data_IF_059534719761
#
_entry.id   IF_059534719761
#
_cell.length_a   1.000
_cell.length_b   1.000
_cell.length_c   1.000
_cell.angle_alpha   90.00
_cell.angle_beta   90.00
_cell.angle_gamma   90.00
#
_symmetry.space_group_name_H-M   'P 1'
#
loop_
_entity.id
_entity.type
_entity.pdbx_description
1 polymer ?
#
# COMPACT_ATOMS: atom_id res chain seq x y z
N UNK A 1 4.74 -16.27 -17.53
CA UNK A 1 5.35 -17.13 -15.90
C UNK A 1 4.44 -16.30 -15.32
N UNK A 2 4.33 -15.34 -14.97
CA UNK A 2 3.72 -14.32 -14.47
C UNK A 2 2.39 -14.03 -14.70
N UNK A 3 1.73 -13.59 -14.30
CA UNK A 3 -0.05 -13.53 -13.84
C UNK A 3 -0.64 -12.24 -13.72
N UNK A 4 -0.40 -11.89 -12.43
CA UNK A 4 -0.07 -10.50 -11.65
C UNK A 4 1.00 -9.74 -11.77
N UNK A 5 0.53 -8.38 -11.44
CA UNK A 5 0.80 -7.03 -10.95
C UNK A 5 0.67 -6.92 -9.62
N UNK A 6 1.07 -6.95 -8.47
CA UNK A 6 1.02 -5.81 -7.48
C UNK A 6 1.51 -4.33 -7.66
N UNK A 7 1.33 -3.83 -7.99
CA UNK A 7 2.50 -2.49 -7.66
C UNK A 7 2.12 -1.05 -6.23
N UNK A 8 2.65 -0.66 -5.61
CA UNK A 8 3.02 0.64 -5.06
C UNK A 8 2.52 1.61 -5.38
N UNK A 9 2.10 2.67 -5.24
CA UNK A 9 1.37 3.89 -5.95
C UNK A 9 1.99 5.03 -5.69
N UNK A 10 2.64 6.04 -4.63
CA UNK A 10 3.20 7.23 -4.42
C UNK A 10 4.83 6.39 -4.39
N UNK A 11 5.44 7.21 -5.64
CA UNK A 11 6.97 6.95 -6.07
C UNK A 11 7.01 5.89 -6.36
N UNK A 12 6.28 4.49 -6.97
CA UNK A 12 6.34 3.33 -7.16
C UNK A 12 5.62 3.70 -8.68
N UNK A 13 4.31 3.78 -8.59
CA UNK A 13 3.50 3.80 -9.85
C UNK A 13 2.90 5.43 -10.58
N UNK A 14 2.81 5.86 -9.37
CA UNK A 14 2.50 7.24 -9.44
C UNK A 14 3.37 8.64 -8.74
N UNK A 15 3.76 9.81 -9.79
CA UNK A 15 4.29 10.86 -9.39
C UNK A 15 3.54 11.88 -8.48
N UNK A 16 4.24 12.17 -7.62
CA UNK A 16 3.06 13.83 -7.33
C UNK A 16 1.61 13.30 -7.23
N UNK A 17 2.00 11.93 -6.70
CA UNK A 17 0.13 11.68 -6.85
C UNK A 17 -0.50 11.33 -7.71
N UNK A 18 0.09 11.20 -8.95
CA UNK A 18 -0.63 11.45 -10.31
C UNK A 18 0.44 10.14 -11.27
N UNK A 19 -0.31 9.40 -11.52
CA UNK A 19 -0.31 8.22 -12.71
C UNK A 19 0.21 9.07 -14.25
N UNK A 20 1.33 8.79 -15.33
CA UNK A 20 1.30 9.67 -15.97
C UNK A 20 0.92 8.77 -17.30
N UNK A 21 0.60 9.04 -18.23
CA UNK A 21 0.12 8.25 -19.59
C UNK A 21 0.64 7.28 -20.11
N UNK A 22 2.13 7.20 -20.12
CA UNK A 22 3.14 5.91 -19.89
C UNK A 22 2.62 5.24 -19.52
N UNK A 23 2.86 5.10 -17.80
CA UNK A 23 2.28 4.17 -16.85
C UNK A 23 0.84 3.97 -16.73
N UNK A 24 0.06 4.73 -17.59
CA UNK A 24 -1.73 4.05 -18.21
C UNK A 24 -1.47 3.19 -19.25
N UNK A 25 -1.13 4.03 -20.11
CA UNK A 25 -0.84 2.91 -21.09
C UNK A 25 -0.17 1.40 -20.81
N UNK A 26 0.85 1.70 -20.09
CA UNK A 26 1.30 0.27 -20.08
C UNK A 26 0.39 -0.73 -19.03
N UNK A 27 -0.47 -0.03 -17.90
CA UNK A 27 -1.29 -1.27 -17.07
C UNK A 27 -2.39 -1.43 -18.17
N UNK A 28 -2.77 -0.80 -19.46
CA UNK A 28 -3.96 -0.92 -19.97
C UNK A 28 -3.24 -1.94 -21.04
N UNK A 29 -2.32 -2.01 -21.45
CA UNK A 29 -1.00 -3.25 -22.35
C UNK A 29 -1.57 -4.51 -21.56
N UNK A 30 -1.35 -4.57 -19.64
CA UNK A 30 -1.10 -5.44 -19.29
C UNK A 30 -2.50 -6.05 -18.82
N UNK A 31 -3.55 -5.33 -19.25
CA UNK A 31 -5.11 -5.83 -18.81
C UNK A 31 -5.49 -6.74 -19.93
N UNK A 32 -4.76 -5.97 -21.20
CA UNK A 32 -5.16 -6.90 -22.52
C UNK A 32 -4.55 -8.01 -23.26
N UNK A 33 -3.49 -8.05 -21.89
CA UNK A 33 -2.66 -9.35 -22.13
C UNK A 33 -3.16 -10.47 -21.35
N UNK A 34 -4.71 -10.39 -20.67
CA UNK A 34 -5.44 -10.79 -19.49
C UNK A 34 -4.55 -11.09 -18.25
N UNK A 35 -3.37 -10.16 -17.93
CA UNK A 35 -2.86 -10.57 -17.26
C UNK A 35 -3.93 -9.60 -15.85
N UNK A 36 -3.64 -9.87 -14.61
CA UNK A 36 -4.56 -8.94 -13.45
C UNK A 36 -3.55 -7.98 -12.90
N UNK A 37 -4.34 -6.71 -12.76
CA UNK A 37 -3.30 -5.70 -11.80
C UNK A 37 -3.87 -5.14 -10.75
N UNK A 38 -3.18 -5.49 -9.31
CA UNK A 38 -3.22 -4.74 -8.01
C UNK A 38 -2.99 -3.68 -7.52
N UNK A 39 -3.38 -2.61 -6.80
CA UNK A 39 -2.84 -1.72 -6.58
C UNK A 39 -2.80 -1.60 -5.20
N UNK A 40 -1.48 -1.38 -4.50
CA UNK A 40 -1.01 -1.67 -3.17
C UNK A 40 -0.63 0.08 -2.39
N UNK A 41 -1.20 0.27 -1.43
CA UNK A 41 -0.87 1.70 -0.90
C UNK A 41 -1.15 2.02 0.49
N UNK A 42 -0.20 2.71 1.01
CA UNK A 42 -0.52 3.23 2.64
C UNK A 42 -1.73 4.47 2.66
N UNK A 43 -2.26 4.61 1.49
CA UNK A 43 -3.17 5.83 1.47
C UNK A 43 -4.47 5.59 2.06
N UNK A 44 -4.91 6.46 2.93
CA UNK A 44 -6.48 6.07 2.65
C UNK A 44 -7.21 5.64 1.72
N UNK A 45 -8.51 5.10 1.85
CA UNK A 45 -8.92 4.58 0.36
C UNK A 45 -9.78 6.01 -0.06
N UNK A 46 -10.73 6.87 0.43
CA UNK A 46 -11.27 8.22 0.15
C UNK A 46 -10.27 9.08 -0.72
N UNK A 47 -8.88 9.22 0.01
CA UNK A 47 -8.05 9.75 -0.51
C UNK A 47 -7.13 9.37 -2.08
N UNK A 48 -7.28 8.37 -1.80
CA UNK A 48 -6.43 7.58 -3.10
C UNK A 48 -7.50 7.66 -4.45
N UNK A 49 -9.19 7.85 -3.54
CA UNK A 49 -10.08 7.82 -4.65
C UNK A 49 -10.18 8.84 -5.63
N UNK A 50 -9.61 9.89 -4.66
CA UNK A 50 -9.66 11.56 -4.87
C UNK A 50 -8.93 11.90 -6.16
N UNK A 51 -7.69 11.37 -6.24
CA UNK A 51 -6.18 11.20 -6.95
C UNK A 51 -6.40 10.35 -8.26
N UNK A 52 -6.24 9.33 -8.05
CA UNK A 52 -6.55 7.97 -8.31
C UNK A 52 -7.29 7.66 -9.68
N UNK A 53 -7.17 8.38 -11.03
CA UNK A 53 -8.46 8.38 -12.23
C UNK A 53 -8.58 7.50 -12.76
N UNK A 54 -7.77 6.46 -12.65
CA UNK A 54 -7.37 5.09 -13.36
C UNK A 54 -7.53 3.87 -12.80
N UNK A 55 -8.54 3.87 -11.23
CA UNK A 55 -9.12 2.76 -10.59
C UNK A 55 -9.44 1.62 -11.14
N UNK A 56 -10.21 2.15 -12.33
CA UNK A 56 -10.75 0.78 -12.97
C UNK A 56 -9.86 -0.11 -13.90
N UNK A 57 -8.64 0.21 -13.94
CA UNK A 57 -7.81 -0.54 -14.33
C UNK A 57 -7.06 -1.63 -13.70
N UNK A 58 -7.29 -1.32 -11.97
CA UNK A 58 -6.85 -2.36 -11.36
C UNK A 58 -8.90 -3.18 -10.67
N UNK A 59 -7.75 -4.58 -10.49
CA UNK A 59 -8.61 -5.16 -10.28
C UNK A 59 -9.29 -5.58 -9.04
N UNK A 60 -8.16 -5.38 -8.10
CA UNK A 60 -8.27 -4.97 -6.42
C UNK A 60 -7.50 -3.73 -6.15
N UNK A 61 -7.70 -2.88 -5.40
CA UNK A 61 -6.98 -1.96 -4.84
C UNK A 61 -6.72 -2.38 -2.91
N UNK A 62 -5.45 -2.64 -2.48
CA UNK A 62 -5.33 -2.80 -1.63
C UNK A 62 -4.75 -0.99 -0.62
N UNK A 63 -5.88 -1.20 0.51
CA UNK A 63 -5.45 0.42 0.52
C UNK A 63 -5.42 0.24 2.57
N UNK A 64 -5.08 1.41 3.15
CA UNK A 64 -4.47 1.87 4.29
C UNK A 64 -3.90 0.84 4.78
N UNK A 65 -2.53 1.01 3.79
CA UNK A 65 -1.34 -0.03 4.12
C UNK A 65 -1.62 -1.74 4.40
N UNK A 66 -2.86 -2.49 3.41
CA UNK A 66 -3.29 -3.85 3.36
C UNK A 66 -4.60 -3.91 4.47
N UNK A 67 -4.72 -2.92 5.75
CA UNK A 67 -6.38 -2.58 6.60
C UNK A 67 -7.39 -3.11 5.49
N UNK A 68 -7.48 -2.56 4.57
CA UNK A 68 -8.86 -3.05 3.03
C UNK A 68 -8.68 -3.31 1.80
N UNK A 69 -9.25 -4.31 1.23
CA UNK A 69 -9.34 -4.44 0.03
C UNK A 69 -10.58 -4.03 -0.54
N UNK A 70 -10.35 -3.17 -2.05
CA UNK A 70 -11.75 -2.52 -2.42
C UNK A 70 -11.80 -2.46 -3.80
N UNK A 71 -12.62 -3.32 -4.26
CA UNK A 71 -13.01 -4.12 -5.70
C UNK A 71 -13.30 -2.82 -6.53
N UNK A 72 -13.11 -1.94 -7.26
CA UNK A 72 -13.18 -1.03 -8.31
C UNK A 72 -14.77 -1.37 -9.11
N UNK A 73 -14.84 -2.58 -9.38
CA UNK A 73 -15.72 -2.93 -10.68
C UNK A 73 -17.38 -2.87 -9.57
N UNK A 74 -17.08 -3.61 -8.28
CA UNK A 74 -18.38 -3.82 -7.69
C UNK A 74 -18.72 -2.70 -6.79
N UNK A 75 -17.56 -1.98 -6.37
CA UNK A 75 -17.86 -0.61 -5.42
C UNK A 75 -17.51 -1.64 -3.61
N UNK A 76 -17.72 -2.74 -3.61
CA UNK A 76 -17.32 -3.18 -2.60
C UNK A 76 -16.07 -3.54 -1.71
N UNK A 77 -16.01 -2.83 -0.74
CA UNK A 77 -14.89 -2.49 0.72
C UNK A 77 -14.98 -3.77 1.53
N UNK A 78 -13.97 -4.76 1.84
CA UNK A 78 -14.00 -5.88 2.68
C UNK A 78 -12.59 -5.30 3.58
N UNK A 79 -12.84 -5.07 4.98
CA UNK A 79 -12.08 -4.55 6.06
C UNK A 79 -11.74 -6.00 6.68
N UNK A 80 -10.10 -5.98 7.01
CA UNK A 80 -9.22 -6.85 7.36
C UNK A 80 -9.11 -6.92 8.83
N UNK A 81 -9.46 -5.75 9.69
CA UNK A 81 -9.77 -5.85 10.87
C UNK A 81 -10.51 -4.55 11.27
N UNK A 82 -10.97 -4.67 12.74
CA UNK A 82 -11.11 -3.82 13.20
C UNK A 82 -10.42 -2.52 13.67
N UNK A 83 -11.09 -1.14 13.27
CA UNK A 83 -10.67 0.01 13.39
C UNK A 83 -9.81 0.56 14.48
N UNK A 84 -9.13 1.03 14.96
CA UNK A 84 -8.75 1.43 16.83
C UNK A 84 -9.64 2.11 17.33
N UNK A 85 -9.85 2.46 18.59
CA UNK A 85 -11.11 2.57 19.43
C UNK A 85 -10.93 4.01 19.16
N UNK A 86 -12.35 4.44 19.45
CA UNK A 86 -12.19 6.10 19.86
C UNK A 86 -11.59 6.56 20.95
N UNK A 87 -11.32 6.54 21.70
CA UNK A 87 -10.96 6.25 23.17
C UNK A 87 -8.91 6.90 22.71
N UNK A 88 -8.95 5.81 21.87
CA UNK A 88 -7.44 5.78 21.38
C UNK A 88 -7.34 7.39 20.28
N UNK A 89 -8.06 7.26 19.30
CA UNK A 89 -7.90 8.70 18.53
C UNK A 89 -8.24 9.49 19.37
N UNK A 90 -9.30 10.22 20.42
CA UNK A 90 -9.59 10.73 21.80
C UNK A 90 -8.15 11.08 22.24
N UNK A 91 -7.56 10.42 22.58
CA UNK A 91 -6.55 10.46 23.56
C UNK A 91 -5.52 11.19 22.47
N UNK A 92 -4.85 11.00 20.93
CA UNK A 92 -3.84 11.44 20.24
C UNK A 92 -4.03 12.99 20.06
N UNK A 93 -5.88 12.94 20.08
CA UNK A 93 -6.38 14.38 20.07
C UNK A 93 -5.94 15.46 21.00
N UNK A 94 -6.53 14.67 22.18
CA UNK A 94 -5.90 15.52 23.94
C UNK A 94 -4.46 16.06 23.63
N UNK A 95 -3.38 14.84 23.37
CA UNK A 95 -2.25 14.89 23.49
C UNK A 95 -1.49 16.10 22.65
N UNK A 96 -2.76 16.70 21.37
CA UNK A 96 -2.05 17.58 20.36
C UNK A 96 -1.20 16.74 19.39
N UNK A 97 -1.68 15.87 19.17
CA UNK A 97 -0.78 15.01 17.82
C UNK A 97 -1.81 15.54 16.26
N UNK A 98 -0.36 16.52 15.65
CA UNK A 98 -1.27 16.49 14.21
C UNK A 98 -0.07 16.78 13.29
N UNK A 99 -0.48 16.22 12.08
CA UNK A 99 -1.50 16.05 11.45
C UNK A 99 -2.40 14.50 12.23
N UNK A 100 -3.51 14.47 12.55
CA UNK A 100 -4.53 13.34 12.71
C UNK A 100 -5.12 12.61 11.84
N UNK A 101 -4.53 11.84 10.56
CA UNK A 101 -5.56 11.11 9.71
C UNK A 101 -6.16 10.11 10.15
N UNK A 102 -7.55 9.88 10.28
CA UNK A 102 -8.10 8.58 10.37
C UNK A 102 -9.18 8.38 8.90
N UNK A 103 -8.77 7.22 8.81
CA UNK A 103 -8.80 6.18 7.63
C UNK A 103 -10.09 5.30 8.22
N UNK A 104 -10.42 4.01 7.84
CA UNK A 104 -11.06 3.17 7.88
C UNK A 104 -11.05 2.01 8.80
N UNK A 105 -9.23 1.90 8.72
CA UNK A 105 -8.44 1.10 10.14
C UNK A 105 -7.96 1.88 10.29
N UNK A 106 -6.89 2.52 9.49
CA UNK A 106 -5.71 3.82 9.65
C UNK A 106 -5.45 4.19 10.58
N UNK A 107 -4.77 4.94 11.21
CA UNK A 107 -5.00 6.31 12.27
C UNK A 107 -3.58 6.93 11.33
N UNK A 108 -3.29 8.02 10.94
CA UNK A 108 -1.74 8.31 10.67
C UNK A 108 -1.73 9.98 10.96
N UNK A 109 -0.29 9.85 11.27
CA UNK A 109 0.48 11.27 12.14
C UNK A 109 1.66 11.55 10.73
N UNK A 110 2.52 12.15 11.54
CA UNK A 110 3.94 12.22 10.82
C UNK A 110 4.84 12.63 11.98
N UNK A 111 5.81 12.12 11.70
CA UNK A 111 7.14 11.82 12.51
C UNK A 111 7.57 14.09 12.91
N UNK A 112 7.73 14.09 13.93
CA UNK A 112 8.11 13.30 15.44
C UNK A 112 7.66 12.73 16.49
N UNK A 113 6.16 12.52 15.91
CA UNK A 113 5.28 12.00 16.83
C UNK A 113 4.45 11.02 17.35
N UNK A 114 6.02 9.95 17.01
CA UNK A 114 5.71 8.36 17.63
C UNK A 114 5.88 8.14 19.24
N UNK A 115 6.74 8.85 19.33
CA UNK A 115 6.76 8.60 20.76
C UNK A 115 5.33 8.86 21.69
N UNK A 116 4.88 10.08 21.22
CA UNK A 116 3.42 10.07 21.77
C UNK A 116 2.52 9.07 21.44
N UNK A 117 2.39 8.74 20.33
CA UNK A 117 1.58 7.51 19.93
C UNK A 117 1.79 6.36 20.80
N UNK A 118 2.71 5.91 20.68
CA UNK A 118 3.77 4.82 21.39
C UNK A 118 3.25 4.55 23.17
N UNK A 119 3.22 6.28 23.53
CA UNK A 119 2.57 6.71 25.28
C UNK A 119 1.30 5.69 24.96
N UNK A 120 0.51 6.41 24.03
CA UNK A 120 -0.94 5.83 23.92
C UNK A 120 -1.43 5.01 24.22
N UNK A 121 -0.99 3.93 23.12
CA UNK A 121 -1.07 2.44 23.02
C UNK A 121 -0.52 1.91 24.05
N UNK A 122 0.30 2.40 24.41
CA UNK A 122 1.00 1.35 26.30
C UNK A 122 -0.44 1.89 27.22
N UNK A 123 -0.49 2.90 27.33
CA UNK A 123 -1.58 3.54 28.87
C UNK A 123 -2.78 2.88 28.43
N UNK A 124 -3.64 2.53 26.29
CA UNK A 124 -4.92 2.01 26.56
C UNK A 124 -4.28 0.46 26.61
N UNK A 125 -3.25 0.06 26.60
CA UNK A 125 -3.10 -1.46 26.81
C UNK A 125 -3.44 -1.86 25.11
N UNK A 126 -3.28 -1.46 24.41
CA UNK A 126 -3.87 -1.38 22.86
C UNK A 126 -2.63 -2.66 22.33
N UNK A 127 -3.09 -3.29 21.20
CA UNK A 127 -2.58 -4.27 20.32
C UNK A 127 -2.46 -3.68 19.08
N UNK A 128 -1.94 -2.70 19.01
CA UNK A 128 -1.27 -1.30 18.27
C UNK A 128 0.15 -2.11 17.51
N UNK A 129 0.56 -1.51 15.99
CA UNK A 129 1.73 -1.61 15.73
C UNK A 129 1.95 -0.47 14.96
N UNK A 130 3.20 0.59 14.75
CA UNK A 130 3.50 1.28 14.08
C UNK A 130 4.06 1.24 12.98
N UNK A 131 4.23 1.70 11.56
CA UNK A 131 4.38 1.56 10.32
C UNK A 131 5.06 3.25 10.08
N UNK A 132 6.38 3.07 9.45
CA UNK A 132 6.95 4.03 8.91
C UNK A 132 7.33 3.78 7.29
N UNK A 133 6.47 5.62 6.60
CA UNK A 133 6.76 5.40 5.43
C UNK A 133 7.62 6.80 5.17
N UNK A 134 8.89 6.99 5.13
CA UNK A 134 9.68 8.25 5.40
C UNK A 134 9.19 9.28 6.51
N UNK A 135 8.54 10.17 6.25
CA UNK A 135 8.00 10.78 7.75
C UNK A 135 6.42 10.73 8.00
N UNK A 136 5.99 9.23 7.70
CA UNK A 136 4.66 9.08 7.89
C UNK A 136 4.66 8.19 9.03
N UNK A 137 4.08 8.11 9.97
CA UNK A 137 3.44 7.45 10.83
C UNK A 137 2.24 6.95 10.90
N UNK A 138 2.04 5.61 10.42
CA UNK A 138 0.46 5.21 10.57
C UNK A 138 1.18 3.74 11.76
N UNK A 139 -0.68 3.77 11.94
CA UNK A 139 -0.90 3.06 12.84
C UNK A 139 -2.25 1.79 12.61
N UNK A 140 -1.96 0.72 13.10
CA UNK A 140 -2.74 -0.20 12.62
C UNK A 140 -2.43 -1.56 13.58
N UNK A 141 -4.10 -2.09 13.58
CA UNK A 141 -3.43 -3.52 14.33
C UNK A 141 -2.35 -4.71 14.00
N UNK A 142 -1.64 -5.06 14.71
CA UNK A 142 -0.57 -5.78 14.74
C UNK A 142 -0.36 -6.94 13.91
N UNK A 143 -1.77 -7.32 13.11
CA UNK A 143 -2.03 -8.76 12.09
C UNK A 143 -2.03 -7.77 10.64
N UNK A 144 -1.80 -6.25 10.66
CA UNK A 144 -2.28 -5.70 9.14
C UNK A 144 -0.81 -5.35 9.17
N UNK A 145 -0.49 -5.55 7.51
CA UNK A 145 0.12 -4.78 6.57
C UNK A 145 0.16 -4.90 4.95
N UNK A 146 0.98 -4.78 3.96
CA UNK A 146 0.24 -4.78 2.50
C UNK A 146 0.07 -6.21 2.35
N UNK A 147 1.26 -7.24 2.34
CA UNK A 147 0.73 -8.04 2.18
C UNK A 147 -0.45 -8.82 2.52
N UNK A 148 -1.12 -8.55 4.25
CA UNK A 148 -2.32 -8.92 4.60
C UNK A 148 -3.65 -8.77 3.53
N UNK A 149 -3.40 -7.74 2.90
CA UNK A 149 -4.59 -7.20 1.84
C UNK A 149 -4.56 -7.87 0.14
N UNK A 150 -2.88 -8.23 0.36
CA UNK A 150 -2.45 -8.94 -1.37
C UNK A 150 -3.23 -10.11 -0.94
N UNK A 151 -3.00 -10.79 0.15
CA UNK A 151 -3.46 -12.37 -0.11
C UNK A 151 -4.58 -12.30 0.16
N UNK A 152 -5.30 -11.12 0.63
CA UNK A 152 -6.98 -11.33 0.18
C UNK A 152 -7.29 -11.41 -0.77
N UNK A 153 -6.96 -9.99 -1.86
CA UNK A 153 -6.87 -9.50 -3.13
C UNK A 153 -6.45 -11.14 -3.88
N UNK A 154 -5.54 -11.91 -3.98
CA UNK A 154 -4.98 -13.25 -4.51
C UNK A 154 -6.24 -14.28 -4.54
N UNK A 155 -6.88 -14.29 -3.31
CA UNK A 155 -7.23 -15.45 -3.11
C UNK A 155 -8.65 -15.09 -3.67
N UNK A 156 -9.23 -14.10 -3.71
CA UNK A 156 -10.33 -13.75 -4.78
C UNK A 156 -10.25 -13.33 -5.93
N UNK A 157 -9.14 -13.45 -6.34
CA UNK A 157 -8.41 -13.93 -8.20
C UNK A 157 -8.61 -15.35 -8.11
N UNK A 158 -8.07 -16.17 -7.05
CA UNK A 158 -7.50 -17.62 -7.30
C UNK A 158 -6.23 -18.19 -8.05
N UNK A 159 -5.46 -16.72 -7.33
CA UNK A 159 -4.16 -16.59 -7.72
C UNK A 159 -2.99 -17.32 -6.51
N UNK A 160 -1.74 -17.59 -6.82
CA UNK A 160 -0.48 -17.55 -5.97
C UNK A 160 0.10 -16.44 -5.95
N UNK A 161 0.70 -16.76 -5.12
CA UNK A 161 1.73 -15.25 -4.70
C UNK A 161 3.11 -15.40 -5.82
N UNK A 162 2.73 -17.05 -6.36
CA UNK A 162 4.53 -17.72 -7.32
C UNK A 162 3.56 -16.79 -8.72
N UNK A 163 3.14 -16.22 -9.19
CA UNK A 163 2.57 -15.57 -10.43
C UNK A 163 2.66 -14.56 -10.31
N UNK A 164 2.83 -13.58 -9.25
CA UNK A 164 2.96 -12.37 -8.71
C UNK A 164 4.05 -11.25 -9.33
N UNK A 165 4.35 -10.40 -9.71
CA UNK A 165 5.24 -9.17 -9.72
C UNK A 165 5.18 -8.41 -8.49
N UNK A 166 5.99 -7.91 -7.89
CA UNK A 166 5.54 -6.99 -6.73
C UNK A 166 6.43 -5.71 -6.66
N UNK A 167 5.62 -4.33 -7.01
CA UNK A 167 6.96 -3.21 -7.20
C UNK A 167 6.17 -2.71 -6.43
N UNK A 168 7.91 -1.65 -5.78
CA UNK A 168 7.83 -1.16 -4.45
C UNK A 168 8.88 -0.38 -4.44
N UNK A 169 8.60 0.95 -3.30
CA UNK A 169 10.06 1.92 -3.22
C UNK A 169 10.28 2.02 -2.01
N UNK A 170 9.20 1.69 -0.97
CA UNK A 170 9.93 2.11 0.42
C UNK A 170 9.53 0.92 1.40
N UNK A 171 9.72 0.99 3.41
CA UNK A 171 9.92 0.13 3.95
C UNK A 171 8.70 -0.69 4.51
N UNK A 172 7.44 0.48 4.31
CA UNK A 172 6.52 -0.61 4.29
C UNK A 172 5.56 -1.80 2.78
N UNK A 173 6.67 -1.43 1.94
CA UNK A 173 6.25 -2.25 0.47
C UNK A 173 7.06 -3.93 1.14
N UNK A 174 8.11 -4.47 1.90
CA UNK A 174 8.74 -5.26 2.23
C UNK A 174 7.88 -6.46 2.31
N UNK A 175 6.47 -6.25 3.26
CA UNK A 175 6.12 -7.74 3.63
C UNK A 175 5.31 -8.09 2.08
N UNK A 176 4.68 -7.01 1.24
CA UNK A 176 4.27 -7.87 -0.05
C UNK A 176 5.27 -8.03 -0.95
N UNK A 177 6.25 -7.30 -1.36
CA UNK A 177 7.65 -7.66 -2.27
C UNK A 177 7.94 -9.50 -1.52
N UNK A 178 8.51 -9.53 -0.50
CA UNK A 178 8.74 -10.85 -0.08
C UNK A 178 7.33 -11.72 0.08
N UNK A 179 6.13 -11.78 -0.68
CA UNK A 179 5.19 -12.66 -0.59
C UNK A 179 5.42 -13.03 -1.84
N UNK A 180 5.97 -12.04 -2.92
CA UNK A 180 5.37 -12.47 -4.44
C UNK A 180 7.00 -13.54 -4.64
N UNK A 181 6.60 -13.48 -5.99
CA UNK A 181 7.80 -14.63 -6.81
C UNK A 181 9.03 -13.68 -6.76
N UNK A 182 8.54 -12.64 -7.55
CA UNK A 182 9.20 -11.56 -8.22
C UNK A 182 9.39 -10.69 -7.63
N UNK A 183 9.58 -10.07 -6.50
CA UNK A 183 9.85 -8.61 -5.96
C UNK A 183 10.92 -7.48 -6.84
N UNK A 184 11.13 -6.60 -7.35
CA UNK A 184 10.86 -5.08 -7.78
C UNK A 184 10.82 -4.44 -7.23
N UNK A 185 12.33 -3.82 -7.12
CA UNK A 185 12.35 -2.19 -6.54
C UNK A 185 12.63 -1.28 -8.02
N UNK A 186 12.35 -0.49 -7.71
CA UNK A 186 12.11 1.07 -8.78
C UNK A 186 13.26 1.82 -8.45
N UNK A 187 14.13 2.68 -9.14
CA UNK A 187 15.35 3.18 -9.19
C UNK A 187 15.22 4.06 -8.22
N UNK A 188 14.46 4.88 -7.41
CA UNK A 188 14.20 5.91 -6.76
C UNK A 188 13.97 5.09 -5.34
N UNK A 189 13.75 3.69 -5.15
CA UNK A 189 13.59 2.59 -4.25
C UNK A 189 14.76 3.20 -3.00
N UNK A 190 13.89 3.29 -1.76
CA UNK A 190 14.95 3.19 -0.54
C UNK A 190 16.04 2.36 -0.44
N UNK A 191 17.27 2.58 0.42
CA UNK A 191 18.32 1.63 0.51
C UNK A 191 17.99 0.02 1.16
N UNK A 192 16.81 0.51 1.52
CA UNK A 192 16.52 -0.93 2.86
C UNK A 192 15.34 -1.92 1.41
N UNK A 193 15.05 -1.40 0.54
CA UNK A 193 14.44 -2.46 -0.18
C UNK A 193 15.34 -3.11 -1.35
N UNK A 194 15.89 -2.61 -1.73
CA UNK A 194 16.72 -2.96 -3.09
C UNK A 194 17.50 -4.06 -3.05
N UNK A 195 18.08 -4.82 -1.21
CA UNK A 195 19.24 -5.71 -1.57
C UNK A 195 17.83 -6.78 -1.65
N UNK A 196 16.67 -6.31 -0.90
CA UNK A 196 15.64 -7.98 -0.92
C UNK A 196 14.62 -7.84 -2.25
N UNK A 197 15.27 -7.03 -3.65
CA UNK A 197 14.28 -7.10 -4.79
C UNK A 197 15.16 -8.00 -5.71
N UNK A 198 14.52 -9.22 -6.53
CA UNK A 198 15.42 -9.99 -7.54
C UNK A 198 15.55 -8.99 -8.63
N UNK A 199 14.61 -7.99 -8.72
CA UNK A 199 14.73 -6.89 -10.24
C UNK A 199 14.91 -5.43 -9.64
N UNK A 200 15.97 -4.62 -9.91
CA UNK A 200 16.40 -3.17 -10.00
C UNK A 200 15.99 -2.94 -11.42
N UNK A 201 14.32 -2.14 -11.51
CA UNK A 201 14.19 -1.09 -12.52
C UNK A 201 15.30 -0.34 -12.66
N UNK A 202 15.52 0.44 -13.84
CA UNK A 202 16.67 1.26 -14.30
C UNK A 202 15.48 2.39 -14.33
N UNK A 203 14.21 2.41 -14.55
CA UNK A 203 12.97 3.93 -14.56
C UNK A 203 12.81 4.08 -12.91
N UNK A 204 12.68 4.95 -12.94
CA UNK A 204 12.34 6.23 -11.52
C UNK A 204 10.71 6.19 -11.69
N UNK A 205 9.76 5.58 -10.29
CA UNK A 205 8.81 5.65 -10.16
C UNK A 205 8.04 4.67 -11.33
N UNK A 206 6.86 5.97 -12.36
CA UNK A 206 6.12 4.84 -13.40
C UNK A 206 7.19 4.37 -14.31
N UNK A 207 8.04 4.88 -14.55
CA UNK A 207 8.81 5.06 -15.99
C UNK A 207 9.63 3.15 -15.33
N UNK A 208 9.40 2.52 -14.25
CA UNK A 208 10.23 1.43 -13.57
C UNK A 208 9.08 0.59 -13.40
N UNK A 209 8.04 0.96 -13.43
CA UNK A 209 6.69 0.33 -14.08
C UNK A 209 6.45 -0.56 -15.02
N UNK A 210 6.68 0.96 -16.36
CA UNK A 210 6.27 0.76 -17.52
C UNK A 210 7.69 0.21 -17.91
N UNK A 211 8.62 -0.13 -17.66
CA UNK A 211 9.81 -1.00 -17.74
C UNK A 211 9.09 -2.98 -17.55
N UNK A 212 8.87 -2.82 -16.79
CA UNK A 212 8.80 -4.12 -16.53
C UNK A 212 7.38 -4.89 -17.37
N UNK A 213 6.51 -4.49 -18.08
CA UNK A 213 5.35 -4.65 -18.63
C UNK A 213 5.60 -4.41 -19.93
#
# INVERSE_FOLDING_TARGET
RYLALATDYDNTLATNGRIDGAARAALERLRASGRRAMLVTGRRLDDLLSVCECRELFDYVVAENGALVYDPQSREITLLAEPPPETFIAALRRRGVQPLEVGKVIVATHAPQEAQVLETIRELGLELQLFFNREAVMVLPASINKASGVKLALRNLGMSPHEVVAVGDAENDHSFMRLAECPVAVANAGASIKPNAAILAAGVAGDGVVELI
#
